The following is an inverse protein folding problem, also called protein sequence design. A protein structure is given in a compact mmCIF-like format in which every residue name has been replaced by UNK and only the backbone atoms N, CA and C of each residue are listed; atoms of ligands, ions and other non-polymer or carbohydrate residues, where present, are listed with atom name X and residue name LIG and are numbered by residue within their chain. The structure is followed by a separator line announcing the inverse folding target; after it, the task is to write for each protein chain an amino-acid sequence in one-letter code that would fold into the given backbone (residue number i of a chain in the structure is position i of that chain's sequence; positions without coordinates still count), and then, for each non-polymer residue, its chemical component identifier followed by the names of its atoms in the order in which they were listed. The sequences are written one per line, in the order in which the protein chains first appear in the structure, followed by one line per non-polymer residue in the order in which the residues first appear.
data_IF_669990011242
#
_entry.id   IF_669990011242
#
_cell.length_a   1.000
_cell.length_b   1.000
_cell.length_c   1.000
_cell.angle_alpha   90.00
_cell.angle_beta   90.00
_cell.angle_gamma   90.00
#
_symmetry.space_group_name_H-M   'P 1'
#
loop_
_entity.id
_entity.type
_entity.pdbx_description
1 polymer ?
#
# COMPACT_ATOMS: atom_id res chain seq x y z
N UNK A 1 -9.15 -17.06 -20.00
CA UNK A 1 -9.25 -15.71 -19.35
C UNK A 1 -8.05 -14.88 -19.50
N UNK A 2 -7.62 -13.82 -19.63
CA UNK A 2 -6.12 -12.77 -19.45
C UNK A 2 -6.25 -12.56 -18.39
N UNK A 3 -5.23 -13.71 -17.39
CA UNK A 3 -4.72 -13.60 -16.01
C UNK A 3 -3.81 -12.22 -16.16
N UNK A 4 -4.50 -10.85 -15.08
CA UNK A 4 -3.91 -10.06 -14.75
C UNK A 4 -3.05 -10.25 -13.79
N UNK A 5 -1.45 -10.39 -14.26
CA UNK A 5 -0.11 -10.46 -13.71
C UNK A 5 0.24 -9.02 -12.82
N UNK A 6 0.11 -9.12 -11.60
CA UNK A 6 0.62 -7.83 -11.06
C UNK A 6 1.55 -7.93 -9.77
N UNK A 7 2.51 -7.00 -9.08
CA UNK A 7 3.41 -6.62 -7.86
C UNK A 7 2.91 -6.02 -7.33
N UNK A 8 2.14 -5.57 -5.91
CA UNK A 8 2.37 -4.41 -5.40
C UNK A 8 3.01 -3.72 -4.47
N UNK A 9 3.62 -2.33 -4.33
CA UNK A 9 4.07 -1.88 -3.49
C UNK A 9 3.47 -1.07 -2.12
N UNK A 10 3.84 -1.77 -1.19
CA UNK A 10 2.55 -0.96 0.26
C UNK A 10 3.29 -0.69 1.45
N UNK A 11 2.52 0.45 2.07
CA UNK A 11 2.98 0.86 3.51
C UNK A 11 2.24 -0.11 4.66
N UNK A 12 1.05 -0.83 3.88
CA UNK A 12 0.88 -2.01 4.82
C UNK A 12 -0.29 -1.59 5.51
N UNK A 13 -1.21 -0.49 5.69
CA UNK A 13 -1.84 -0.30 6.75
C UNK A 13 -3.83 -0.75 6.60
N UNK A 14 -4.58 -0.13 7.12
CA UNK A 14 -5.90 -0.41 7.07
C UNK A 14 -6.13 -0.76 5.56
N UNK A 15 -6.49 0.27 4.75
CA UNK A 15 -7.00 0.51 3.43
C UNK A 15 -5.72 -0.83 2.48
N UNK A 16 -4.43 -0.76 2.77
CA UNK A 16 -4.15 -1.46 1.49
C UNK A 16 -3.84 -2.91 2.16
N UNK A 17 -4.65 -3.47 3.18
CA UNK A 17 -4.45 -4.65 3.72
C UNK A 17 -5.96 -4.95 2.61
N UNK A 18 -6.96 -4.18 2.71
CA UNK A 18 -8.07 -4.74 2.10
C UNK A 18 -7.81 -4.54 0.50
N UNK A 19 -6.94 -3.52 -0.07
CA UNK A 19 -6.82 -3.71 -1.50
C UNK A 19 -6.04 -4.99 -1.74
N UNK A 20 -5.22 -5.62 -1.37
CA UNK A 20 -4.00 -7.02 -1.23
C UNK A 20 -5.44 -7.73 -1.16
N UNK A 21 -5.99 -8.01 0.10
CA UNK A 21 -7.21 -9.04 -0.15
C UNK A 21 -8.40 -8.89 -1.44
N UNK A 22 -8.60 -7.73 -2.17
CA UNK A 22 -9.02 -8.20 -2.98
C UNK A 22 -8.67 -8.45 -4.15
N UNK A 23 -7.03 -8.01 -4.14
CA UNK A 23 -6.05 -8.79 -5.15
C UNK A 23 -6.40 -10.10 -5.35
N UNK A 24 -5.94 -10.39 -3.90
CA UNK A 24 -5.91 -12.17 -3.85
C UNK A 24 -7.19 -12.81 -3.72
N UNK A 25 -8.51 -12.33 -3.57
CA UNK A 25 -9.66 -13.19 -3.96
C UNK A 25 -10.27 -13.32 -5.30
N UNK A 26 -9.13 -12.00 -6.11
CA UNK A 26 -9.64 -11.81 -7.69
C UNK A 26 -9.87 -12.93 -8.61
N UNK A 27 -9.92 -13.59 -9.22
CA UNK A 27 -9.96 -14.29 -9.84
C UNK A 27 -9.57 -14.69 -11.49
N UNK A 28 -9.02 -13.24 -11.92
CA UNK A 28 -8.54 -13.11 -13.02
C UNK A 28 -7.15 -12.37 -12.89
N UNK A 29 -6.86 -12.40 -11.43
CA UNK A 29 -5.47 -11.57 -11.12
C UNK A 29 -4.53 -12.95 -10.67
N UNK A 30 -3.76 -12.45 -10.81
CA UNK A 30 -2.34 -13.42 -9.85
C UNK A 30 -1.36 -12.59 -9.57
N UNK A 31 -1.25 -12.57 -8.00
CA UNK A 31 -0.18 -11.50 -7.01
C UNK A 31 1.12 -12.05 -7.63
N UNK A 32 2.17 -11.79 -7.91
CA UNK A 32 3.59 -12.45 -8.16
C UNK A 32 4.39 -11.85 -7.21
N UNK A 33 4.19 -10.46 -6.21
CA UNK A 33 4.77 -10.76 -5.34
C UNK A 33 4.36 -9.07 -4.70
N UNK A 34 5.11 -9.12 -3.35
CA UNK A 34 4.35 -7.57 -2.74
C UNK A 34 5.81 -7.11 -1.94
N UNK A 35 6.19 -5.84 -2.34
CA UNK A 35 7.16 -5.13 -2.08
C UNK A 35 7.36 -4.32 -0.70
N UNK A 36 7.51 -4.00 0.51
CA UNK A 36 7.05 -3.28 1.36
C UNK A 36 8.29 -1.96 1.47
N UNK A 37 7.21 -0.88 2.00
CA UNK A 37 8.13 0.66 2.02
C UNK A 37 7.33 1.22 3.27
N UNK A 38 8.00 2.10 3.79
CA UNK A 38 8.00 3.66 5.33
C UNK A 38 6.63 3.88 4.39
N UNK A 39 5.82 4.37 5.39
CA UNK A 39 4.79 5.13 5.37
C UNK A 39 3.97 5.59 6.80
N UNK A 40 2.85 5.77 6.71
CA UNK A 40 1.97 5.08 7.90
C UNK A 40 2.39 4.12 8.71
N UNK A 41 3.15 3.19 8.45
CA UNK A 41 3.96 2.55 9.49
C UNK A 41 5.50 2.23 9.19
N UNK A 42 6.27 2.15 10.04
CA UNK A 42 8.02 1.33 9.67
C UNK A 42 6.91 0.45 8.36
N UNK A 43 8.89 0.27 7.64
CA UNK A 43 8.70 -0.60 6.78
C UNK A 43 8.28 -2.41 7.29
N UNK A 44 9.21 -2.48 8.48
CA UNK A 44 9.10 -3.80 9.29
C UNK A 44 7.66 -4.58 9.84
N UNK A 45 6.66 -3.50 10.17
CA UNK A 45 5.25 -3.18 10.37
C UNK A 45 4.47 -3.38 8.87
N UNK A 46 4.72 -2.61 8.23
CA UNK A 46 4.20 -3.07 6.40
C UNK A 46 4.32 -5.21 6.26
N UNK A 47 5.59 -5.02 6.30
CA UNK A 47 6.32 -6.47 6.29
C UNK A 47 5.14 -7.28 6.89
N UNK A 48 5.36 -7.52 8.06
CA UNK A 48 3.93 -7.83 9.23
C UNK A 48 3.03 -8.14 8.75
N UNK A 49 2.18 -6.99 8.35
CA UNK A 49 0.84 -6.83 8.37
C UNK A 49 0.30 -7.36 6.57
N UNK A 50 1.41 -7.28 5.43
CA UNK A 50 1.33 -7.87 4.34
C UNK A 50 1.40 -9.24 4.55
N UNK A 51 2.00 -10.45 5.38
CA UNK A 51 2.46 -11.33 5.46
C UNK A 51 0.95 -11.63 7.06
N UNK A 52 0.81 -11.14 7.38
CA UNK A 52 -0.70 -11.75 8.08
C UNK A 52 -1.86 -11.83 7.20
N UNK A 53 -1.78 -10.72 6.33
CA UNK A 53 -2.65 -10.33 5.17
C UNK A 53 -2.73 -11.36 4.58
N UNK A 54 -1.71 -12.38 3.92
CA UNK A 54 -1.35 -13.41 3.24
C UNK A 54 -2.29 -14.41 3.66
N UNK A 55 -1.89 -14.42 5.18
CA UNK A 55 -2.76 -15.78 5.94
C UNK A 55 -3.78 -15.67 6.07
N UNK A 56 -4.15 -14.63 6.42
CA UNK A 56 -6.01 -14.18 6.30
C UNK A 56 -6.73 -14.67 5.44
N UNK A 57 -6.42 -14.65 3.98
CA UNK A 57 -6.55 -14.73 3.31
C UNK A 57 -6.45 -16.08 2.75
N UNK A 58 -6.08 -16.92 3.17
CA UNK A 58 -5.62 -18.69 3.18
C UNK A 58 -4.96 -18.92 1.80
N UNK A 59 -3.75 -17.99 1.35
CA UNK A 59 -2.64 -18.24 -0.13
C UNK A 59 -2.58 -19.27 0.18
N UNK A 60 -2.71 -20.40 -0.53
CA UNK A 60 -1.97 -21.99 -0.60
C UNK A 60 -0.34 -21.77 -0.55
N UNK A 61 0.61 -20.81 -1.57
CA UNK A 61 1.71 -20.71 -1.49
C UNK A 61 2.31 -19.71 -1.21
N UNK A 62 3.05 -19.28 -0.30
CA UNK A 62 3.74 -18.26 0.00
C UNK A 62 4.01 -17.02 -1.30
N UNK A 63 3.61 -16.23 -1.44
CA UNK A 63 3.91 -15.31 -2.18
C UNK A 63 4.91 -14.23 -1.71
N UNK A 64 6.35 -14.13 -2.37
CA UNK A 64 7.12 -13.62 -2.03
C UNK A 64 6.79 -11.78 -1.50
N UNK A 65 7.41 -11.55 -0.17
CA UNK A 65 7.00 -9.90 0.29
C UNK A 65 8.89 -9.73 0.60
N UNK A 66 9.23 -9.14 -0.11
CA UNK A 66 10.26 -8.25 -0.17
C UNK A 66 10.09 -7.00 0.93
N UNK A 67 11.25 -6.97 1.67
CA UNK A 67 11.61 -5.68 2.30
C UNK A 67 11.68 -4.51 1.85
N UNK A 68 11.61 -3.44 2.05
CA UNK A 68 12.20 -2.41 1.22
C UNK A 68 12.58 -0.89 1.79
N UNK A 69 12.28 0.21 1.64
CA UNK A 69 13.28 1.49 2.29
C UNK A 69 12.27 1.51 3.69
N UNK A 70 13.27 2.03 4.68
CA UNK A 70 12.94 2.20 5.62
C UNK A 70 12.81 3.78 5.89
N UNK A 71 13.30 4.55 4.89
CA UNK A 71 12.76 5.99 5.40
C UNK A 71 12.82 6.82 3.96
N UNK A 72 12.27 8.00 3.23
CA UNK A 72 12.78 8.42 2.52
C UNK A 72 14.00 8.34 1.69
N UNK A 73 14.06 9.12 0.18
CA UNK A 73 15.50 9.30 -0.52
C UNK A 73 16.89 10.35 0.66
N UNK A 74 15.63 11.34 0.95
CA UNK A 74 16.87 12.31 2.05
C UNK A 74 16.71 11.86 3.55
N UNK A 75 16.19 10.92 4.42
CA UNK A 75 15.87 10.35 5.08
C UNK A 75 14.95 11.18 5.96
N UNK A 76 14.56 10.85 7.01
CA UNK A 76 13.68 10.56 8.17
C UNK A 76 13.69 12.49 8.54
N UNK A 77 13.18 13.38 7.97
CA UNK A 77 12.81 14.79 8.81
C UNK A 77 11.82 14.70 9.59
N UNK A 78 11.99 15.67 10.72
CA UNK A 78 11.08 15.76 12.01
C UNK A 78 9.72 16.03 11.52
N UNK A 79 9.81 16.83 10.66
CA UNK A 79 8.66 17.69 10.09
C UNK A 79 8.21 16.72 8.95
N UNK A 80 8.48 15.65 8.33
CA UNK A 80 7.93 15.29 7.20
C UNK A 80 6.88 13.31 7.71
N UNK A 81 7.25 13.09 9.01
CA UNK A 81 6.79 11.83 9.76
C UNK A 81 5.10 11.65 8.94
N UNK A 82 5.40 10.57 8.08
CA UNK A 82 3.64 9.91 7.61
C UNK A 82 3.41 9.60 8.76
N UNK A 83 4.30 8.74 9.50
CA UNK A 83 3.82 7.57 10.66
C UNK A 83 2.43 8.07 11.44
N UNK A 84 1.67 7.73 11.81
CA UNK A 84 -0.13 7.72 12.06
C UNK A 84 -0.48 6.91 12.57
N UNK A 85 -1.33 7.23 14.10
CA UNK A 85 -1.88 5.95 14.91
C UNK A 85 -3.14 6.39 14.82
N UNK A 86 -3.69 6.64 13.68
CA UNK A 86 -4.97 6.91 12.87
C UNK A 86 -5.58 5.58 12.88
N UNK A 87 -5.04 4.67 12.23
CA UNK A 87 -5.37 2.94 12.09
C UNK A 87 -4.99 2.40 13.30
N UNK A 88 -4.55 2.67 14.31
CA UNK A 88 -3.72 2.18 15.57
C UNK A 88 -2.50 2.29 15.44
N UNK A 89 -1.79 1.68 16.21
CA UNK A 89 0.23 1.90 16.38
C UNK A 89 0.57 0.70 14.94
N UNK A 90 -0.10 -0.59 15.21
CA UNK A 90 0.53 -1.43 14.27
C UNK A 90 -0.38 -0.96 12.34
N UNK A 91 -0.82 0.08 12.47
CA UNK A 91 -1.66 0.26 11.59
C UNK A 91 -3.06 -0.68 10.37
N UNK A 92 -3.16 -1.44 11.81
CA UNK A 92 -4.15 -2.52 11.54
C UNK A 92 -5.35 -2.78 12.64
N UNK A 93 -5.81 -2.05 13.54
CA UNK A 93 -6.22 -1.97 14.67
C UNK A 93 -6.14 -2.55 15.80
N UNK A 94 -4.49 -2.50 16.20
CA UNK A 94 -4.01 -3.08 17.45
C UNK A 94 -4.33 -4.16 18.20
N UNK A 95 -4.98 -5.36 17.58
CA UNK A 95 -5.03 -6.85 17.71
C UNK A 95 -4.09 -7.45 17.04
N UNK A 96 -3.00 -7.67 18.28
CA UNK A 96 -2.35 -8.96 17.60
C UNK A 96 -2.62 -10.33 17.33
N UNK A 97 -3.18 -10.54 18.92
CA UNK A 97 -4.27 -11.86 19.01
C UNK A 97 -5.07 -12.16 18.46
N UNK A 98 -5.95 -11.83 17.72
CA UNK A 98 -6.87 -11.81 16.44
C UNK A 98 -6.18 -12.63 15.64
N UNK A 99 -7.29 -13.34 15.02
CA UNK A 99 -6.94 -14.13 13.34
C UNK A 99 -6.64 -13.07 12.40
N UNK A 100 -5.79 -13.38 12.00
CA UNK A 100 -4.70 -15.22 12.51
C UNK A 100 -3.84 -14.16 12.83
N UNK A 101 -3.11 -14.79 14.14
CA UNK A 101 -2.57 -14.24 15.65
C UNK A 101 -1.47 -13.31 14.61
N UNK A 102 -0.78 -12.64 15.05
CA UNK A 102 0.73 -11.91 14.38
C UNK A 102 1.92 -12.89 14.91
N UNK A 103 3.12 -13.70 14.07
CA UNK A 103 4.05 -14.37 14.06
C UNK A 103 5.35 -13.66 14.40
N UNK A 104 6.27 -13.92 14.54
CA UNK A 104 7.28 -13.45 14.92
C UNK A 104 8.23 -13.16 13.63
N UNK A 105 7.93 -13.90 13.12
CA UNK A 105 8.55 -14.67 11.39
C UNK A 105 7.54 -13.58 10.82
N UNK A 106 6.58 -13.14 10.64
CA UNK A 106 5.50 -11.63 10.04
C UNK A 106 7.07 -10.67 9.49
N UNK A 107 7.79 -10.06 10.57
CA UNK A 107 8.25 -8.80 10.31
C UNK A 107 9.93 -9.46 9.59
N UNK A 108 9.90 -10.64 9.44
CA UNK A 108 11.20 -10.79 8.43
C UNK A 108 10.13 -11.45 6.79
N UNK A 109 11.27 -10.71 5.82
CA UNK A 109 11.04 -10.74 4.51
C UNK A 109 11.26 -12.74 4.08
N UNK A 110 10.58 -13.00 3.33
CA UNK A 110 10.43 -14.38 2.83
C UNK A 110 12.20 -14.65 1.93
N UNK A 111 12.61 -13.44 1.50
CA UNK A 111 13.65 -13.10 0.95
C UNK A 111 14.44 -11.94 1.45
N UNK A 112 15.94 -12.34 1.26
CA UNK A 112 17.19 -11.43 1.54
C UNK A 112 17.22 -10.65 0.38
N UNK A 113 16.44 -10.47 -0.40
CA UNK A 113 16.85 -9.42 -1.71
C UNK A 113 15.79 -7.82 -1.20
N UNK A 114 16.62 -6.97 -1.27
CA UNK A 114 15.82 -6.04 -1.02
C UNK A 114 14.51 -5.23 -1.87
N UNK A 115 13.59 -5.06 -1.89
CA UNK A 115 12.20 -4.52 -2.67
C UNK A 115 12.66 -3.94 -4.52
N UNK A 116 13.72 -2.91 -4.33
CA UNK A 116 14.30 -2.24 -5.12
C UNK A 116 14.69 -3.14 -6.28
N UNK A 117 15.63 -4.32 -5.89
CA UNK A 117 16.36 -5.18 -6.51
C UNK A 117 15.36 -5.91 -7.24
N UNK A 118 14.19 -6.91 -6.50
CA UNK A 118 13.40 -7.33 -6.79
C UNK A 118 12.30 -7.13 -7.65
N UNK A 119 11.72 -5.79 -7.47
CA UNK A 119 11.59 -4.91 -8.13
C UNK A 119 12.16 -4.90 -10.04
N UNK A 120 13.30 -5.08 -10.02
CA UNK A 120 13.64 -5.13 -10.79
C UNK A 120 14.13 -6.50 -12.13
N UNK A 121 14.40 -7.41 -10.96
CA UNK A 121 13.96 -8.80 -11.78
C UNK A 121 12.76 -8.64 -11.64
N UNK A 122 11.83 -9.17 -10.78
CA UNK A 122 9.98 -8.83 -11.48
C UNK A 122 9.91 -8.19 -12.71
N UNK A 123 10.31 -7.36 -13.05
CA UNK A 123 10.23 -6.63 -13.81
C UNK A 123 10.09 -7.29 -15.45
N UNK A 124 12.11 -7.45 -15.36
CA UNK A 124 12.79 -8.28 -16.19
C UNK A 124 12.00 -9.92 -16.71
N UNK A 125 11.52 -10.38 -15.63
CA UNK A 125 11.15 -12.02 -15.90
C UNK A 125 9.06 -12.02 -15.94
N UNK A 126 8.66 -10.61 -15.78
CA UNK A 126 7.19 -10.49 -15.77
C UNK A 126 6.85 -9.08 -17.21
N UNK A 127 7.80 -9.10 -18.28
CA UNK A 127 7.65 -7.38 -18.58
C UNK A 127 6.02 -7.51 -19.43
N UNK A 128 5.30 -8.07 -18.85
CA UNK A 128 3.15 -7.46 -19.14
C UNK A 128 3.33 -7.18 -17.73
N UNK A 129 3.33 -7.66 -16.76
CA UNK A 129 3.15 -7.57 -15.31
C UNK A 129 2.48 -5.78 -15.47
N UNK A 130 1.59 -5.48 -14.38
CA UNK A 130 1.51 -4.27 -13.95
C UNK A 130 1.91 -3.98 -12.50
N UNK A 131 2.82 -2.99 -12.20
CA UNK A 131 3.44 -2.53 -10.79
C UNK A 131 1.99 -1.76 -10.01
N UNK A 132 1.47 -1.87 -8.58
CA UNK A 132 0.48 -1.01 -8.40
C UNK A 132 1.19 -0.42 -7.20
N UNK A 133 1.60 0.71 -6.88
CA UNK A 133 2.10 1.67 -5.58
C UNK A 133 1.21 1.95 -4.65
N UNK A 134 1.38 1.56 -3.54
CA UNK A 134 -0.11 2.25 -2.75
C UNK A 134 0.56 2.91 -1.48
N UNK A 135 1.76 3.14 -1.06
CA UNK A 135 2.89 3.92 -0.64
C UNK A 135 3.41 4.96 -0.97
N UNK A 136 4.36 5.57 -0.27
CA UNK A 136 5.33 5.85 -1.25
C UNK A 136 6.16 5.29 -1.55
N UNK A 137 6.65 6.02 -3.03
CA UNK A 137 7.55 5.32 -4.28
C UNK A 137 9.04 5.35 -3.94
N UNK A 138 9.32 5.01 -2.61
CA UNK A 138 10.77 5.21 -2.56
C UNK A 138 11.68 3.88 -3.07
N UNK A 139 10.80 3.04 -3.22
CA UNK A 139 11.34 1.00 -3.70
C UNK A 139 11.62 1.69 -5.10
N UNK A 140 10.49 2.26 -5.42
CA UNK A 140 10.11 2.20 -6.97
C UNK A 140 11.41 3.07 -7.80
N UNK A 141 11.32 4.42 -7.05
CA UNK A 141 12.96 5.61 -7.60
C UNK A 141 14.12 4.61 -7.08
N UNK A 142 14.30 4.06 -5.90
CA UNK A 142 15.55 2.93 -6.08
C UNK A 142 15.62 2.09 -7.09
N UNK A 143 14.81 1.76 -7.52
CA UNK A 143 14.67 0.69 -8.48
C UNK A 143 15.24 1.26 -9.92
N UNK A 144 14.84 2.70 -10.22
CA UNK A 144 15.01 3.31 -11.11
C UNK A 144 16.04 4.06 -11.38
N UNK A 145 16.73 4.46 -10.14
CA UNK A 145 18.43 4.63 -10.42
C UNK A 145 19.27 3.55 -10.16
N UNK A 146 18.90 2.24 -10.14
CA UNK A 146 20.23 1.46 -9.93
C UNK A 146 19.76 1.17 -11.29
N UNK A 147 18.75 0.67 -11.66
CA UNK A 147 18.85 0.21 -13.20
C UNK A 147 17.79 1.18 -13.97
N UNK A 148 18.11 2.40 -14.87
CA UNK A 148 17.71 3.24 -15.58
C UNK A 148 16.76 2.96 -16.56
N UNK A 149 16.25 1.49 -17.13
CA UNK A 149 15.94 0.95 -18.03
C UNK A 149 14.44 0.13 -17.38
N UNK A 150 14.59 0.00 -15.86
CA UNK A 150 13.54 -0.70 -15.07
C UNK A 150 12.29 -0.18 -15.58
N UNK A 151 11.02 -1.27 -16.19
CA UNK A 151 9.61 -0.99 -16.06
C UNK A 151 9.35 -1.98 -16.28
N UNK A 152 7.64 -1.86 -16.16
CA UNK A 152 6.62 -2.82 -15.66
C UNK A 152 6.37 -2.26 -16.88
N UNK A 153 4.97 -2.67 -17.70
CA UNK A 153 4.20 -2.67 -19.25
C UNK A 153 3.60 -1.21 -18.40
N UNK A 154 2.67 -1.62 -17.35
CA UNK A 154 2.22 -0.62 -16.49
C UNK A 154 2.41 -0.38 -15.56
N UNK A 155 2.28 1.02 -14.68
CA UNK A 155 2.47 1.30 -13.01
C UNK A 155 1.33 2.01 -13.01
N UNK A 156 0.36 1.52 -11.95
CA UNK A 156 -0.34 2.29 -11.51
C UNK A 156 -0.36 2.87 -9.96
N UNK A 157 -0.69 4.47 -9.68
CA UNK A 157 -0.06 5.07 -8.44
C UNK A 157 -1.17 5.55 -7.74
N UNK A 158 -1.49 4.62 -6.61
CA UNK A 158 -2.21 5.96 -4.98
C UNK A 158 -1.37 7.20 -4.84
N UNK A 159 -1.97 8.45 -5.45
CA UNK A 159 -1.56 9.47 -4.70
C UNK A 159 -1.44 10.43 -6.05
N UNK A 160 -0.61 11.75 -5.61
CA UNK A 160 -0.49 12.93 -6.12
C UNK A 160 -1.64 13.35 -6.54
N UNK A 161 -1.83 14.89 -7.08
CA UNK A 161 -3.20 15.44 -7.14
C UNK A 161 -3.24 16.13 -8.66
N UNK A 162 -3.89 16.89 -9.11
CA UNK A 162 -3.98 17.41 -9.99
C UNK A 162 -4.34 18.99 -9.82
N UNK A 163 -5.03 19.41 -9.08
CA UNK A 163 -5.60 20.69 -8.56
C UNK A 163 -4.86 21.06 -7.47
N UNK A 164 -3.90 20.94 -6.40
CA UNK A 164 -3.26 21.23 -5.61
C UNK A 164 -3.85 21.11 -4.51
N UNK A 165 -4.77 20.24 -4.48
CA UNK A 165 -5.33 19.49 -3.12
C UNK A 165 -4.70 18.46 -2.65
N UNK A 166 -4.17 18.91 -1.49
CA UNK A 166 -3.74 18.09 -0.08
C UNK A 166 -4.38 16.86 0.64
N UNK A 167 -3.95 16.17 1.58
CA UNK A 167 -4.55 15.74 2.65
C UNK A 167 -4.17 15.39 3.52
N UNK A 168 -2.41 16.09 3.96
CA UNK A 168 -1.61 15.88 5.06
C UNK A 168 -1.62 16.84 6.20
N UNK A 169 -2.38 17.64 5.75
CA UNK A 169 -1.30 18.69 6.37
C UNK A 169 -2.31 20.76 5.56
N UNK A 170 -3.10 21.45 7.11
CA UNK A 170 -3.83 22.48 6.42
C UNK A 170 -2.79 23.61 5.37
N UNK A 171 -1.28 23.17 5.92
CA UNK A 171 0.01 23.92 5.51
C UNK A 171 0.53 23.37 4.00
N UNK A 172 0.05 22.24 3.86
CA UNK A 172 0.48 21.32 2.66
C UNK A 172 -0.73 20.98 1.42
N UNK A 173 -0.02 21.40 0.53
CA UNK A 173 -0.79 20.71 -0.58
C UNK A 173 -0.35 19.87 -1.36
N UNK A 174 0.26 18.91 -0.76
CA UNK A 174 0.66 17.51 -1.21
C UNK A 174 -0.48 16.50 -0.83
N UNK A 175 -0.16 15.48 -1.12
CA UNK A 175 -1.27 14.34 -1.41
C UNK A 175 -0.09 13.08 -0.23
N UNK A 176 -0.35 12.54 0.41
CA UNK A 176 0.21 11.65 1.66
C UNK A 176 0.98 10.93 0.97
N UNK A 177 0.89 9.79 0.14
CA UNK A 177 2.01 9.27 -0.25
C UNK A 177 3.15 9.88 -0.95
N UNK A 178 2.75 11.05 -1.79
CA UNK A 178 3.94 11.98 -2.47
C UNK A 178 4.43 13.48 -1.58
N UNK A 179 3.73 12.97 -0.08
CA UNK A 179 4.23 14.24 0.71
C UNK A 179 5.41 13.37 1.71
N UNK A 180 5.45 11.90 1.53
CA UNK A 180 5.98 10.64 2.10
C UNK A 180 7.72 10.55 1.46
N UNK A 181 7.50 10.64 0.41
CA UNK A 181 9.05 11.03 -0.50
C UNK A 181 8.62 11.83 -1.55
N UNK A 182 8.77 13.21 -1.70
CA UNK A 182 8.36 14.24 -3.15
C UNK A 182 10.01 13.77 -3.72
N UNK A 183 11.30 13.61 -3.37
CA UNK A 183 11.85 13.17 -4.80
C UNK A 183 11.75 12.07 -5.02
N UNK A 184 11.27 11.21 -4.33
CA UNK A 184 10.87 9.81 -4.90
C UNK A 184 9.72 9.98 -6.17
N UNK A 185 8.71 10.56 -5.71
CA UNK A 185 7.54 10.90 -6.38
C UNK A 185 8.20 11.80 -8.14
N UNK A 186 8.81 12.43 -8.08
CA UNK A 186 9.73 13.29 -8.89
C UNK A 186 10.49 12.69 -9.98
N UNK A 187 11.09 11.75 -9.14
CA UNK A 187 11.98 10.48 -9.96
C UNK A 187 10.67 9.83 -11.27
N UNK A 188 9.76 9.27 -10.46
CA UNK A 188 8.96 8.06 -10.92
C UNK A 188 8.03 9.00 -11.75
N UNK A 189 7.90 10.34 -11.54
CA UNK A 189 6.55 10.62 -12.51
C UNK A 189 7.32 11.06 -14.09
N UNK A 190 8.76 11.90 -13.81
CA UNK A 190 9.82 11.91 -14.77
C UNK A 190 10.10 11.00 -15.55
N UNK A 191 10.08 9.81 -15.42
CA UNK A 191 11.41 8.84 -16.04
C UNK A 191 10.14 7.68 -16.28
N UNK A 192 8.55 7.23 -15.96
CA UNK A 192 7.74 5.93 -16.29
C UNK A 192 6.45 7.05 -16.80
N UNK A 193 6.55 8.50 -17.24
CA UNK A 193 5.21 8.75 -17.45
C UNK A 193 4.69 8.62 -18.63
N UNK A 194 4.85 7.69 -19.78
CA UNK A 194 3.66 7.32 -20.93
C UNK A 194 3.32 5.84 -20.57
N UNK A 195 3.70 4.99 -19.03
CA UNK A 195 3.15 4.18 -18.99
C UNK A 195 2.41 3.99 -17.35
N UNK A 196 2.57 5.33 -16.90
CA UNK A 196 1.38 5.48 -15.86
C UNK A 196 0.26 5.87 -15.74
N UNK A 197 -0.53 5.34 -14.67
CA UNK A 197 -1.57 5.72 -14.46
C UNK A 197 -1.82 6.01 -13.40
N UNK A 198 -1.98 7.48 -12.70
CA UNK A 198 -2.42 8.00 -11.14
C UNK A 198 -3.64 8.07 -11.07
N UNK A 199 -4.14 7.57 -9.74
CA UNK A 199 -4.86 7.94 -9.08
C UNK A 199 -5.34 8.72 -8.23
N UNK A 200 -5.70 10.04 -8.51
CA UNK A 200 -5.34 11.18 -7.66
C UNK A 200 -6.14 11.06 -6.40
N UNK A 201 -5.76 12.08 -5.39
CA UNK A 201 -6.72 12.30 -3.83
C UNK A 201 -8.26 13.36 -4.58
N UNK A 202 -8.06 14.16 -5.61
CA UNK A 202 -9.40 14.56 -5.96
C UNK A 202 -10.73 13.89 -6.99
N UNK A 203 -10.28 12.59 -7.10
CA UNK A 203 -11.03 11.11 -7.11
C UNK A 203 -11.85 10.37 -5.92
N UNK A 204 -10.67 11.02 -5.04
CA UNK A 204 -12.00 10.90 -3.98
C UNK A 204 -12.36 11.92 -3.03
N UNK A 205 -11.85 13.40 -2.88
CA UNK A 205 -12.52 14.30 -2.12
C UNK A 205 -13.66 15.11 -3.10
N UNK A 206 -13.69 14.52 -4.02
CA UNK A 206 -15.26 15.46 -4.87
C UNK A 206 -16.03 14.86 -4.80
N UNK A 207 -15.91 13.32 -4.75
CA UNK A 207 -17.08 12.65 -4.80
C UNK A 207 -17.29 11.90 -3.15
N UNK A 208 -16.53 12.10 -2.41
CA UNK A 208 -16.68 11.56 -0.90
C UNK A 208 -18.03 11.58 -0.32
N UNK A 209 -18.32 12.78 -0.48
CA UNK A 209 -19.58 13.04 0.58
C UNK A 209 -20.79 12.26 -0.40
N UNK A 210 -20.68 12.15 -1.61
CA UNK A 210 -22.22 11.44 -2.31
C UNK A 210 -21.76 9.93 -1.73
N UNK A 211 -20.41 9.03 -1.87
CA UNK A 211 -20.36 7.73 -2.03
C UNK A 211 -20.76 7.72 -0.34
N UNK A 212 -20.37 8.45 0.35
CA UNK A 212 -20.75 8.25 1.79
C UNK A 212 -21.96 7.84 2.44
N UNK A 213 -23.19 8.93 1.26
CA UNK A 213 -25.05 8.58 0.90
C UNK A 213 -25.23 7.42 0.54
N UNK A 214 -24.35 6.85 -0.47
CA UNK A 214 -25.38 5.95 -1.50
C UNK A 214 -24.55 4.61 -0.83
N UNK A 215 -23.28 4.56 -0.27
CA UNK A 215 -22.56 3.04 -0.03
C UNK A 215 -22.14 3.04 1.16
N UNK A 216 -23.02 2.07 2.10
CA UNK A 216 -22.04 1.43 2.98
C UNK A 216 -21.04 0.63 2.92
N UNK A 217 -20.27 1.11 3.31
CA UNK A 217 -18.72 0.67 3.21
C UNK A 217 -18.55 -0.09 3.80
N UNK A 218 -19.36 -0.75 5.01
CA UNK A 218 -19.00 -1.78 6.01
C UNK A 218 -19.91 -2.83 5.61
N UNK A 219 -20.82 -3.46 4.78
CA UNK A 219 -21.66 -4.05 4.71
C UNK A 219 -21.11 -5.15 3.84
N UNK A 220 -19.76 -5.53 3.21
CA UNK A 220 -19.14 -6.42 3.06
C UNK A 220 -18.38 -7.15 4.30
N UNK A 221 -18.31 -6.57 5.68
CA UNK A 221 -17.43 -6.83 6.98
C UNK A 221 -18.61 -7.97 7.73
N UNK A 222 -19.77 -7.71 7.63
CA UNK A 222 -20.92 -8.08 8.00
C UNK A 222 -21.10 -9.94 7.70
N UNK A 223 -20.07 -10.39 6.41
CA UNK A 223 -20.55 -12.01 6.85
C UNK A 223 -19.52 -12.63 7.63
N UNK A 224 -20.30 -14.15 7.46
CA UNK A 224 -19.93 -15.09 8.79
C UNK A 224 -17.93 -15.45 8.07
N UNK A 225 -17.42 -14.79 7.99
CA UNK A 225 -16.24 -15.49 7.10
C UNK A 225 -14.86 -15.16 8.04
N UNK A 226 -13.87 -16.03 8.20
CA UNK A 226 -12.48 -15.28 8.68
C UNK A 226 -11.89 -14.06 7.97
N UNK A 227 -11.72 -13.87 6.47
CA UNK A 227 -11.65 -12.85 6.55
C UNK A 227 -12.49 -11.71 6.40
N UNK A 228 -13.90 -11.96 6.22
CA UNK A 228 -14.68 -10.80 7.04
C UNK A 228 -14.19 -10.06 8.39
N UNK A 229 -14.52 -11.21 8.90
CA UNK A 229 -13.23 -11.22 10.90
C UNK A 229 -12.37 -10.49 10.57
N UNK A 230 -11.50 -10.71 10.13
CA UNK A 230 -10.05 -10.71 10.15
C UNK A 230 -9.90 -8.66 9.34
N UNK A 231 -10.83 -8.50 8.27
CA UNK A 231 -10.88 -7.31 7.80
C UNK A 231 -11.75 -6.01 8.64
N UNK A 232 -12.84 -6.66 9.51
CA UNK A 232 -13.18 -5.56 10.50
C UNK A 232 -12.00 -5.77 11.60
N UNK A 233 -11.17 -6.57 12.36
CA UNK A 233 -10.27 -6.29 12.93
C UNK A 233 -9.37 -4.99 12.19
N UNK A 234 -8.93 -5.49 11.49
CA UNK A 234 -7.83 -4.32 10.44
C UNK A 234 -8.37 -3.19 10.69
N UNK A 235 -9.86 -2.71 10.08
CA UNK A 235 -10.77 -1.30 9.72
C UNK A 235 -11.22 -0.93 11.05
N UNK A 236 -10.77 -1.65 12.24
CA UNK A 236 -11.73 -1.12 13.65
C UNK A 236 -11.45 0.26 13.95
N UNK A 237 -9.86 0.57 14.19
CA UNK A 237 -9.32 1.60 15.12
C UNK A 237 -9.48 2.94 13.78
N UNK A 238 -9.13 3.09 12.58
CA UNK A 238 -10.12 4.13 11.84
C UNK A 238 -11.37 4.64 11.38
N UNK A 239 -12.29 3.83 11.31
CA UNK A 239 -13.55 4.12 11.89
C UNK A 239 -13.77 4.12 13.13
N UNK A 240 -12.99 3.93 14.04
CA UNK A 240 -13.48 4.78 15.49
C UNK A 240 -12.89 6.19 15.74
N UNK A 241 -12.36 6.57 14.69
CA UNK A 241 -11.49 7.85 14.89
C UNK A 241 -12.07 8.71 13.96
N UNK A 242 -13.10 7.75 12.93
CA UNK A 242 -13.78 9.16 12.18
C UNK A 242 -14.68 9.27 12.64
N UNK A 243 -15.52 8.56 13.62
CA UNK A 243 -17.01 8.46 14.08
C UNK A 243 -16.21 9.59 15.32
N UNK A 244 -15.12 10.20 15.92
CA UNK A 244 -14.52 10.97 17.35
C UNK A 244 -14.68 12.87 16.58
N UNK A 245 -14.15 12.58 15.31
CA UNK A 245 -14.29 13.92 14.27
C UNK A 245 -15.35 14.65 14.53
N UNK A 246 -16.25 14.12 14.18
CA UNK A 246 -17.68 14.35 13.75
C UNK A 246 -18.43 14.54 15.38
N UNK A 247 -18.52 14.46 16.23
CA UNK A 247 -18.86 15.12 17.36
C UNK A 247 -18.14 16.05 18.00
#
# INVERSE_FOLDING_TARGET
MRERTHASDTDGVSDDIRAISLALQHPDVEVLAFTTVHGCVSVEQATANVKRCQRANGVPATIPTYKGAQEPILGKEPRQNTESIFFGKDGIGDQPDAFPEVQEDDFEPTSEDVAAIALIRLAKEHPTATLVCLGPLTNVALALKLDPNFNFKRVVIMGGNYYGIGNVASKSSAEFNFHGDPEAASIVLHKLAPQLVVVPWEAFFLEGAKHQKEVDFNAHLHYDTKLASFLRTVTSRGKLALVLRFE
#
